data_IF_667469133316
#
_entry.id   IF_667469133316
#
_cell.length_a   1.000
_cell.length_b   1.000
_cell.length_c   1.000
_cell.angle_alpha   90.00
_cell.angle_beta   90.00
_cell.angle_gamma   90.00
#
_symmetry.space_group_name_H-M   'P 1'
#
loop_
_entity.id
_entity.type
_entity.pdbx_description
1 polymer ?
#
# COMPACT_ATOMS: atom_id res chain seq x y z
N UNK A 1 -26.50 10.27 6.42
CA UNK A 1 -25.56 9.47 7.13
C UNK A 1 -24.25 9.49 7.97
N UNK A 2 -23.81 8.74 8.94
CA UNK A 2 -23.11 8.28 10.02
C UNK A 2 -21.74 8.44 8.78
N UNK A 3 -20.73 9.13 8.65
CA UNK A 3 -19.55 9.04 7.70
C UNK A 3 -18.79 7.56 8.30
N UNK A 4 -18.85 7.17 7.56
CA UNK A 4 -18.05 5.12 8.15
C UNK A 4 -16.62 5.64 8.48
N UNK A 5 -16.30 4.69 9.22
CA UNK A 5 -14.48 4.94 10.14
C UNK A 5 -13.98 4.78 8.63
N UNK A 6 -13.86 3.29 8.13
CA UNK A 6 -13.09 3.03 7.40
C UNK A 6 -13.86 2.37 5.68
N UNK A 7 -13.20 3.46 4.57
CA UNK A 7 -13.68 3.10 3.28
C UNK A 7 -13.10 1.80 2.87
N UNK A 8 -13.25 1.56 1.78
CA UNK A 8 -12.31 0.30 0.67
C UNK A 8 -12.89 0.47 -0.47
N UNK A 9 -11.58 1.24 -1.19
CA UNK A 9 -11.66 0.85 -2.74
C UNK A 9 -11.19 -0.01 -3.35
N UNK A 10 -11.63 -0.73 -4.53
CA UNK A 10 -11.42 -1.35 -5.19
C UNK A 10 -11.67 -1.95 -6.54
N UNK A 11 -11.25 -2.94 -7.00
CA UNK A 11 -11.76 -3.17 -8.76
C UNK A 11 -12.44 -4.64 -8.20
N UNK A 12 -13.96 -4.54 -9.08
CA UNK A 12 -15.02 -6.05 -8.35
C UNK A 12 -14.19 -6.66 -9.63
N UNK A 13 -14.31 -8.31 -8.72
CA UNK A 13 -13.79 -9.62 -9.56
C UNK A 13 -12.01 -9.80 -9.27
N UNK A 14 -11.95 -11.17 -9.36
CA UNK A 14 -10.58 -11.72 -9.39
C UNK A 14 -9.80 -11.84 -8.08
N UNK A 15 -8.24 -11.07 -7.71
CA UNK A 15 -7.59 -11.40 -6.28
C UNK A 15 -8.28 -10.34 -5.94
N UNK A 16 -8.24 -8.91 -6.53
CA UNK A 16 -8.70 -7.83 -5.30
C UNK A 16 -9.90 -8.16 -4.66
N UNK A 17 -10.95 -8.79 -5.33
CA UNK A 17 -12.51 -8.87 -5.11
C UNK A 17 -11.51 -10.33 -3.53
N UNK A 18 -10.97 -10.99 -3.71
CA UNK A 18 -10.58 -12.16 -2.75
C UNK A 18 -10.10 -11.94 -1.93
N UNK A 19 -9.00 -10.85 -2.06
CA UNK A 19 -8.14 -9.77 -0.97
C UNK A 19 -8.99 -9.18 -0.04
N UNK A 20 -9.94 -8.33 -0.77
CA UNK A 20 -10.78 -7.24 -0.34
C UNK A 20 -11.78 -7.90 1.28
N UNK A 21 -12.26 -9.16 0.13
CA UNK A 21 -13.32 -9.94 1.48
C UNK A 21 -12.39 -10.26 2.47
N UNK A 22 -11.17 -10.78 2.51
CA UNK A 22 -10.52 -11.06 3.73
C UNK A 22 -10.17 -9.93 4.22
N UNK A 23 -9.91 -8.94 4.21
CA UNK A 23 -9.48 -7.51 4.60
C UNK A 23 -10.74 -6.99 5.20
N UNK A 24 -11.83 -7.18 4.50
CA UNK A 24 -13.09 -6.61 5.47
C UNK A 24 -13.88 -7.82 6.38
N UNK A 25 -13.68 -8.82 6.30
CA UNK A 25 -13.96 -9.57 7.72
C UNK A 25 -12.79 -9.20 8.92
N UNK A 26 -11.86 -9.02 8.54
CA UNK A 26 -10.26 -8.90 9.40
C UNK A 26 -11.01 -7.71 9.89
N UNK A 27 -11.00 -6.07 9.51
CA UNK A 27 -11.12 -5.63 10.05
C UNK A 27 -13.00 -4.95 10.63
N UNK A 28 -13.84 -5.84 10.26
CA UNK A 28 -15.25 -6.23 10.87
C UNK A 28 -14.89 -6.84 12.48
N UNK A 29 -13.82 -7.80 12.60
CA UNK A 29 -13.26 -8.70 13.85
C UNK A 29 -13.23 -7.69 14.86
N UNK A 30 -12.18 -6.53 14.38
CA UNK A 30 -11.47 -5.34 15.02
C UNK A 30 -12.22 -3.99 14.91
N UNK A 31 -13.58 -4.60 15.30
CA UNK A 31 -15.06 -3.46 15.67
C UNK A 31 -14.87 -1.76 14.66
N UNK A 32 -13.83 -2.27 13.34
CA UNK A 32 -14.45 -0.93 12.74
C UNK A 32 -15.47 -0.82 11.57
N UNK A 33 -16.46 0.39 11.71
CA UNK A 33 -17.25 0.52 10.71
C UNK A 33 -16.72 0.82 9.28
N UNK A 34 -16.75 -0.57 8.59
CA UNK A 34 -16.04 -0.93 7.19
C UNK A 34 -17.22 -0.36 5.94
N UNK A 35 -17.13 0.37 5.09
CA UNK A 35 -17.86 0.30 3.69
C UNK A 35 -17.36 -0.02 2.87
N UNK A 36 -18.29 -0.79 2.02
CA UNK A 36 -17.39 -0.84 0.86
C UNK A 36 -18.49 -1.03 -0.30
N UNK A 37 -17.66 -0.58 -1.69
CA UNK A 37 -18.49 0.34 -2.60
C UNK A 37 -19.80 -0.86 -3.31
N UNK A 38 -19.03 -1.77 -3.68
CA UNK A 38 -20.37 -3.13 -4.02
C UNK A 38 -21.86 -3.50 -3.26
N UNK A 39 -21.27 -3.85 -1.58
CA UNK A 39 -22.13 -4.13 -0.95
C UNK A 39 -22.98 -3.10 0.11
N UNK A 40 -22.46 -1.49 -0.08
CA UNK A 40 -22.81 -0.84 0.74
C UNK A 40 -23.97 0.81 -0.30
N UNK A 41 -23.55 0.44 -1.80
CA UNK A 41 -24.38 1.57 -2.43
C UNK A 41 -25.50 0.36 -2.87
N UNK A 42 -25.84 -0.73 -2.63
CA UNK A 42 -27.20 -1.23 -2.52
C UNK A 42 -27.55 -1.49 -3.79
N UNK A 43 -28.93 -2.63 -4.48
CA UNK A 43 -29.09 -2.38 -5.82
C UNK A 43 -29.74 -0.71 -6.14
N UNK A 44 -29.77 -0.07 -7.36
CA UNK A 44 -29.94 0.97 -7.78
C UNK A 44 -29.72 2.58 -7.13
N UNK A 45 -28.25 2.59 -6.19
CA UNK A 45 -27.58 3.55 -5.41
C UNK A 45 -27.14 4.03 -6.65
N UNK A 46 -27.18 5.41 -6.40
CA UNK A 46 -26.13 6.34 -7.39
C UNK A 46 -24.27 6.19 -7.10
N UNK A 47 -24.06 5.33 -7.73
CA UNK A 47 -22.43 5.13 -7.57
C UNK A 47 -21.65 6.91 -7.35
N UNK A 48 -21.93 7.51 -8.02
CA UNK A 48 -21.23 8.94 -7.99
C UNK A 48 -21.93 10.03 -6.83
N UNK A 49 -22.93 9.98 -6.40
CA UNK A 49 -23.41 10.42 -5.19
C UNK A 49 -22.69 9.67 -3.62
N UNK A 50 -22.37 8.42 -3.89
CA UNK A 50 -22.26 7.70 -3.12
C UNK A 50 -20.59 7.93 -2.41
N UNK A 51 -19.71 7.81 -3.61
CA UNK A 51 -18.09 8.56 -3.86
C UNK A 51 -18.11 9.77 -3.61
N UNK A 52 -18.85 10.49 -3.61
CA UNK A 52 -18.91 11.73 -3.37
C UNK A 52 -18.67 12.37 -1.83
N UNK A 53 -19.67 11.29 -1.01
CA UNK A 53 -19.65 11.31 0.54
C UNK A 53 -18.91 10.62 1.23
N UNK A 54 -18.16 9.56 0.16
CA UNK A 54 -17.02 9.05 0.56
C UNK A 54 -15.31 9.43 0.75
N UNK A 55 -15.66 10.38 0.00
CA UNK A 55 -14.22 11.53 -0.36
C UNK A 55 -14.09 12.50 0.90
N UNK A 56 -14.77 11.96 1.90
CA UNK A 56 -15.08 13.31 3.00
C UNK A 56 -14.04 11.56 4.85
N UNK A 57 -14.46 10.60 3.86
CA UNK A 57 -14.02 9.55 4.41
C UNK A 57 -12.33 9.51 5.54
N UNK A 58 -12.39 9.40 7.03
CA UNK A 58 -10.91 9.39 7.62
C UNK A 58 -9.71 8.32 7.27
N UNK A 59 -10.15 7.29 7.01
CA UNK A 59 -9.17 6.57 6.83
C UNK A 59 -9.65 5.69 5.35
N UNK A 60 -9.29 5.78 4.52
CA UNK A 60 -9.30 4.81 2.80
C UNK A 60 -8.49 4.20 2.64
N UNK A 61 -8.89 2.81 2.71
CA UNK A 61 -7.73 2.29 1.86
C UNK A 61 -7.83 1.56 0.79
N UNK A 62 -6.94 1.90 -0.33
CA UNK A 62 -7.06 1.92 -1.48
C UNK A 62 -6.12 0.26 -2.32
N UNK A 63 -7.24 -0.38 -2.72
CA UNK A 63 -6.65 -1.52 -3.37
C UNK A 63 -6.26 -1.57 -4.85
N UNK A 64 -4.80 -1.44 -5.36
CA UNK A 64 -4.81 -0.71 -6.55
C UNK A 64 -4.13 -1.64 -7.32
N UNK A 65 -4.69 -2.71 -8.29
CA UNK A 65 -3.82 -3.38 -9.27
C UNK A 65 -4.10 -2.61 -10.62
N UNK A 66 -3.48 -3.31 -11.73
CA UNK A 66 -3.57 -3.16 -13.18
C UNK A 66 -4.99 -2.44 -13.64
N UNK A 67 -6.25 -3.36 -13.17
CA UNK A 67 -7.97 -3.46 -13.54
C UNK A 67 -8.31 -2.04 -12.89
N UNK A 68 -7.66 -1.67 -11.76
CA UNK A 68 -7.91 -0.78 -11.03
C UNK A 68 -7.72 0.86 -11.41
N UNK A 69 -6.37 0.36 -12.23
CA UNK A 69 -5.77 2.34 -12.89
C UNK A 69 -6.65 2.37 -14.21
N UNK A 70 -7.31 0.90 -14.71
CA UNK A 70 -8.00 1.36 -16.37
C UNK A 70 -9.46 1.58 -15.71
N UNK A 71 -10.27 1.42 -14.85
CA UNK A 71 -11.27 1.44 -14.70
C UNK A 71 -11.64 2.40 -14.43
N UNK A 72 -12.85 3.06 -15.52
CA UNK A 72 -13.17 4.98 -14.87
C UNK A 72 -13.92 4.84 -13.75
N UNK A 73 -14.86 4.30 -13.05
CA UNK A 73 -15.38 4.30 -11.92
C UNK A 73 -14.34 4.35 -10.72
N UNK A 74 -12.59 3.30 -10.49
CA UNK A 74 -12.24 3.30 -9.63
C UNK A 74 -10.77 4.43 -9.87
N UNK A 75 -10.87 5.24 -11.03
CA UNK A 75 -10.16 6.25 -11.48
C UNK A 75 -10.79 7.35 -10.66
N UNK A 76 -12.61 7.69 -11.83
CA UNK A 76 -13.12 8.74 -10.90
C UNK A 76 -13.34 8.59 -9.34
N UNK A 77 -13.31 7.74 -8.86
CA UNK A 77 -12.80 7.82 -7.38
C UNK A 77 -11.93 8.19 -6.75
N UNK A 78 -10.73 7.75 -7.80
CA UNK A 78 -9.42 8.05 -7.08
C UNK A 78 -9.40 9.76 -6.99
N UNK A 79 -10.22 10.14 -8.18
CA UNK A 79 -9.90 11.91 -8.63
C UNK A 79 -10.76 12.65 -7.64
N UNK A 80 -11.78 11.81 -7.08
CA UNK A 80 -12.74 12.73 -6.26
C UNK A 80 -12.00 12.83 -4.58
N UNK A 81 -11.78 11.38 -4.26
CA UNK A 81 -10.76 11.27 -3.22
C UNK A 81 -9.64 12.02 -2.91
N UNK A 82 -8.49 12.87 -3.98
CA UNK A 82 -7.47 13.31 -4.38
C UNK A 82 -8.39 14.73 -4.37
N UNK A 83 -9.48 15.37 -4.66
CA UNK A 83 -9.65 16.52 -4.41
C UNK A 83 -10.32 17.01 -3.09
N UNK A 84 -9.99 16.57 -2.07
CA UNK A 84 -9.63 16.91 -0.71
C UNK A 84 -8.56 16.81 -0.34
N UNK A 85 -8.48 17.94 0.94
CA UNK A 85 -7.03 17.67 1.44
C UNK A 85 -6.56 16.81 1.92
N UNK A 86 -5.26 16.69 2.43
CA UNK A 86 -5.01 15.69 3.21
C UNK A 86 -4.98 14.27 2.62
N UNK A 87 -5.43 14.14 1.26
CA UNK A 87 -4.83 12.75 0.40
C UNK A 87 -4.30 11.77 1.59
N UNK A 88 -2.75 12.29 1.38
CA UNK A 88 -1.53 11.57 1.61
C UNK A 88 -1.82 11.02 2.59
N UNK A 89 -2.48 11.50 3.95
CA UNK A 89 -2.87 10.92 5.47
C UNK A 89 -3.69 10.40 5.08
N UNK A 90 -5.06 10.22 4.73
CA UNK A 90 -6.58 9.33 4.77
C UNK A 90 -6.07 8.03 3.92
N UNK A 91 -5.22 8.72 2.64
CA UNK A 91 -5.35 7.17 2.07
C UNK A 91 -4.46 5.88 2.43
N UNK A 92 -4.62 4.31 2.55
CA UNK A 92 -3.78 3.37 3.24
C UNK A 92 -3.90 2.70 1.60
N UNK A 93 -2.74 3.11 0.70
CA UNK A 93 -2.76 2.39 -0.25
C UNK A 93 -2.10 0.81 0.09
N UNK A 94 -2.70 0.12 -0.54
CA UNK A 94 -2.54 -1.47 -0.96
C UNK A 94 -2.27 -1.92 -2.55
N UNK A 95 -0.88 -1.73 -2.86
CA UNK A 95 0.04 -2.06 -4.30
C UNK A 95 -0.15 -3.60 -4.55
N UNK A 96 -0.95 -4.10 -5.67
CA UNK A 96 -0.94 -5.27 -6.41
C UNK A 96 -0.13 -5.49 -7.39
N UNK A 97 1.28 -6.45 -7.23
CA UNK A 97 2.32 -6.80 -8.39
C UNK A 97 2.11 -6.07 -9.77
N UNK A 98 0.86 -6.50 -10.15
CA UNK A 98 0.61 -6.16 -11.50
C UNK A 98 0.06 -4.58 -11.81
N UNK A 99 0.09 -3.69 -10.96
CA UNK A 99 -0.04 -2.36 -11.27
C UNK A 99 1.84 -1.80 -11.23
N UNK A 100 2.58 -2.36 -11.16
CA UNK A 100 3.70 -2.15 -11.70
C UNK A 100 4.08 -0.69 -11.55
N UNK A 101 3.76 -0.14 -10.46
CA UNK A 101 4.13 1.39 -10.25
C UNK A 101 5.00 2.07 -10.04
N UNK A 102 6.15 1.03 -9.59
CA UNK A 102 7.62 1.63 -9.40
C UNK A 102 8.42 1.66 -10.77
N UNK A 103 7.77 1.00 -11.91
CA UNK A 103 8.23 1.30 -13.08
C UNK A 103 7.81 2.12 -13.69
N UNK A 104 8.61 3.37 -14.43
CA UNK A 104 8.47 4.49 -15.04
C UNK A 104 7.72 4.55 -16.43
N UNK A 105 8.17 3.08 -17.40
CA UNK A 105 7.26 2.69 -18.23
C UNK A 105 5.84 2.02 -18.25
N UNK A 106 5.78 1.69 -16.67
CA UNK A 106 4.27 1.31 -17.18
C UNK A 106 3.63 2.51 -16.41
N UNK A 107 3.72 3.42 -15.54
CA UNK A 107 3.31 4.49 -15.59
C UNK A 107 3.10 5.45 -16.63
N UNK A 108 3.87 5.60 -17.42
CA UNK A 108 3.44 6.31 -19.06
C UNK A 108 2.22 5.39 -19.76
N UNK A 109 2.35 3.83 -19.30
CA UNK A 109 1.56 3.06 -20.37
C UNK A 109 0.03 3.63 -19.26
N UNK A 110 -0.09 3.60 -18.61
CA UNK A 110 -1.26 4.26 -17.47
C UNK A 110 -1.91 5.70 -18.35
N UNK A 111 -0.85 6.65 -18.91
CA UNK A 111 -1.16 7.76 -19.52
C UNK A 111 -2.11 8.02 -20.42
N UNK A 112 -1.24 6.92 -21.77
CA UNK A 112 -1.19 6.14 -22.81
C UNK A 112 -2.79 5.72 -23.09
N UNK A 113 -3.17 4.89 -22.10
CA UNK A 113 -4.28 4.19 -22.03
C UNK A 113 -5.40 5.48 -21.80
N UNK A 114 -5.46 6.37 -20.64
CA UNK A 114 -6.25 7.14 -20.65
C UNK A 114 -6.74 8.06 -21.89
N UNK A 115 -5.41 8.15 -22.79
CA UNK A 115 -5.35 9.44 -23.67
C UNK A 115 -5.63 8.98 -24.91
N UNK A 116 -5.80 7.53 -24.86
CA UNK A 116 -6.37 6.94 -25.93
C UNK A 116 -7.87 6.76 -25.46
N UNK A 117 -8.81 6.43 -24.65
CA UNK A 117 -9.59 6.18 -24.27
C UNK A 117 -10.45 7.40 -24.34
N UNK A 118 -9.77 8.79 -23.93
CA UNK A 118 -10.36 10.48 -24.41
C UNK A 118 -10.61 10.73 -25.96
N UNK A 119 -9.55 10.03 -26.59
CA UNK A 119 -9.59 10.12 -28.15
C UNK A 119 -10.84 8.96 -28.54
N UNK A 120 -11.01 7.91 -27.97
CA UNK A 120 -11.77 7.27 -28.81
C UNK A 120 -13.20 7.93 -28.21
N UNK A 121 -13.88 8.22 -27.33
CA UNK A 121 -15.02 8.83 -27.00
C UNK A 121 -15.28 10.01 -28.07
N UNK A 122 -13.92 10.96 -27.74
CA UNK A 122 -14.50 12.31 -28.69
C UNK A 122 -14.55 11.74 -30.11
N UNK A 123 -13.74 10.69 -31.13
CA UNK A 123 -14.43 10.16 -31.97
C UNK A 123 -16.26 10.01 -32.21
N UNK A 124 -16.59 8.84 -31.20
CA UNK A 124 -17.71 8.43 -31.17
C UNK A 124 -18.43 9.59 -31.16
N UNK A 125 -18.39 10.36 -29.97
CA UNK A 125 -19.00 11.91 -30.28
C UNK A 125 -19.18 12.98 -31.79
N UNK A 126 -18.43 12.40 -32.09
CA UNK A 126 -18.28 13.58 -34.02
C UNK A 126 -19.28 13.22 -34.59
N UNK A 127 -19.52 11.83 -34.44
CA UNK A 127 -19.94 11.11 -35.01
C UNK A 127 -21.99 11.24 -35.05
N UNK A 128 -22.15 12.15 -33.99
CA UNK A 128 -23.99 12.53 -33.82
C UNK A 128 -23.92 13.53 -34.47
N UNK A 129 -24.82 13.41 -34.82
CA UNK A 129 -25.51 14.46 -35.46
C UNK A 129 -26.17 15.51 -34.38
N UNK A 130 -27.21 15.01 -33.42
CA UNK A 130 -27.72 15.59 -32.36
C UNK A 130 -26.67 15.84 -31.67
N UNK A 131 -26.66 16.65 -31.08
CA UNK A 131 -25.68 17.01 -30.25
C UNK A 131 -26.63 16.91 -28.68
N UNK A 132 -27.54 17.38 -28.54
CA UNK A 132 -28.65 17.58 -27.26
C UNK A 132 -28.46 15.57 -27.41
N UNK A 133 -28.56 15.19 -27.66
CA UNK A 133 -28.52 13.71 -26.87
C UNK A 133 -27.29 12.81 -26.42
N UNK A 134 -26.15 13.76 -26.43
CA UNK A 134 -24.77 12.90 -25.49
C UNK A 134 -24.48 14.33 -25.04
N UNK A 135 -25.10 14.85 -24.41
CA UNK A 135 -24.79 16.05 -23.24
C UNK A 135 -24.29 15.26 -22.22
N UNK A 136 -24.74 14.20 -21.41
CA UNK A 136 -24.52 12.83 -20.44
C UNK A 136 -23.46 12.33 -20.93
N UNK A 137 -22.66 11.86 -22.66
CA UNK A 137 -21.78 11.24 -23.06
C UNK A 137 -20.24 12.34 -22.39
N UNK A 138 -21.01 13.62 -22.92
CA UNK A 138 -19.63 14.69 -22.61
C UNK A 138 -19.24 14.95 -21.21
N UNK A 139 -20.01 14.87 -20.24
CA UNK A 139 -19.93 14.84 -19.22
C UNK A 139 -19.14 13.38 -18.81
N UNK A 140 -18.76 12.19 -19.36
CA UNK A 140 -18.04 11.33 -19.04
C UNK A 140 -16.49 11.68 -19.56
N UNK A 141 -17.22 12.41 -20.80
CA UNK A 141 -15.53 12.74 -21.61
C UNK A 141 -15.16 14.06 -20.64
N UNK A 142 -16.07 14.81 -20.11
CA UNK A 142 -15.08 15.73 -18.67
C UNK A 142 -14.43 14.90 -17.68
N UNK A 143 -15.13 13.57 -17.12
CA UNK A 143 -14.43 12.97 -16.37
C UNK A 143 -13.02 12.03 -17.03
N UNK A 144 -13.16 11.28 -17.83
CA UNK A 144 -12.03 10.94 -18.25
C UNK A 144 -10.93 12.07 -18.69
N UNK A 145 -11.43 13.01 -18.59
CA UNK A 145 -9.93 14.30 -18.89
C UNK A 145 -9.67 14.90 -17.62
N UNK A 146 -10.59 14.47 -16.42
CA UNK A 146 -10.30 14.84 -15.19
C UNK A 146 -9.34 13.40 -14.58
N UNK A 147 -9.41 12.77 -14.50
CA UNK A 147 -8.66 11.21 -14.79
C UNK A 147 -7.70 11.02 -15.30
N UNK A 148 -7.50 11.50 -16.80
CA UNK A 148 -5.85 11.46 -17.05
C UNK A 148 -5.12 12.91 -16.70
N UNK A 149 -5.59 13.81 -16.40
CA UNK A 149 -4.85 14.80 -15.86
C UNK A 149 -4.27 14.94 -14.21
N UNK A 150 -5.02 13.75 -13.83
CA UNK A 150 -4.65 13.22 -12.42
C UNK A 150 -3.90 12.49 -12.38
N UNK A 151 -3.99 11.62 -13.44
CA UNK A 151 -3.11 10.09 -13.48
C UNK A 151 -1.99 10.04 -13.05
N UNK A 152 -0.99 11.10 -13.61
CA UNK A 152 0.43 11.67 -13.41
C UNK A 152 0.76 11.51 -11.93
N UNK A 153 -0.03 12.36 -11.58
CA UNK A 153 0.20 13.29 -10.05
C UNK A 153 -0.23 12.01 -8.77
N UNK A 154 -1.14 11.09 -8.87
CA UNK A 154 -1.87 9.85 -8.57
C UNK A 154 -0.62 8.68 -8.24
N UNK A 155 -0.43 8.22 -9.82
CA UNK A 155 1.15 7.64 -9.88
C UNK A 155 2.68 8.24 -9.04
N UNK A 156 2.91 9.68 -9.04
CA UNK A 156 3.43 9.89 -8.29
C UNK A 156 3.81 9.98 -7.22
N UNK A 157 2.15 10.40 -6.11
CA UNK A 157 2.03 10.45 -5.03
C UNK A 157 2.47 8.73 -4.49
N UNK A 158 1.96 7.59 -5.53
CA UNK A 158 1.65 6.18 -5.16
C UNK A 158 3.23 5.79 -5.03
N UNK A 159 3.66 6.09 -5.97
CA UNK A 159 5.14 5.32 -5.99
C UNK A 159 6.06 5.70 -5.06
N UNK A 160 5.83 6.99 -4.39
CA UNK A 160 6.50 7.42 -3.19
C UNK A 160 6.13 7.24 -2.07
N UNK A 161 4.91 6.79 -2.09
CA UNK A 161 4.38 5.81 -0.78
C UNK A 161 4.83 4.58 -0.19
N UNK A 162 5.09 4.28 0.95
CA UNK A 162 5.51 3.11 1.37
C UNK A 162 4.21 2.02 1.20
N UNK A 163 3.99 1.50 0.74
CA UNK A 163 2.95 0.73 0.29
C UNK A 163 3.21 -1.08 0.47
N UNK A 164 2.29 -1.30 1.53
CA UNK A 164 2.76 -3.28 0.99
C UNK A 164 1.50 -4.01 0.37
N UNK A 165 2.10 -5.24 0.04
CA UNK A 165 1.53 -5.64 -1.23
C UNK A 165 0.48 -6.68 -0.47
N UNK A 166 -0.80 -7.03 -1.24
CA UNK A 166 -1.48 -7.67 -0.78
C UNK A 166 -0.79 -9.33 0.33
N UNK A 167 0.02 -9.65 0.00
CA UNK A 167 0.65 -11.06 0.50
C UNK A 167 1.35 -10.58 2.00
N UNK A 168 2.20 -9.50 1.64
CA UNK A 168 2.76 -9.21 2.86
C UNK A 168 1.53 -8.42 3.94
N UNK A 169 0.67 -7.86 4.04
CA UNK A 169 -0.46 -7.88 4.42
C UNK A 169 -1.35 -9.27 5.12
N UNK A 170 -1.57 -9.62 3.99
CA UNK A 170 -1.76 -11.17 4.46
C UNK A 170 -1.23 -12.24 5.72
N UNK A 171 0.39 -12.08 4.92
CA UNK A 171 1.36 -12.76 6.20
C UNK A 171 1.45 -11.93 7.53
N UNK A 172 1.22 -10.84 7.62
CA UNK A 172 0.86 -10.25 8.57
C UNK A 172 -0.44 -10.59 9.58
N UNK A 173 -1.15 -10.82 9.04
CA UNK A 173 -2.73 -10.76 9.38
C UNK A 173 -3.57 -9.91 9.59
N UNK A 174 -2.50 -8.20 8.38
CA UNK A 174 -3.37 -6.88 8.25
C UNK A 174 -2.86 -6.07 9.71
N UNK A 175 -1.66 -6.33 10.19
CA UNK A 175 -1.24 -5.78 11.83
C UNK A 175 -0.39 -4.19 11.13
N UNK A 176 0.05 -4.17 10.20
CA UNK A 176 0.68 -2.93 9.84
C UNK A 176 -0.33 -2.00 9.20
N UNK A 177 -1.32 -2.67 8.60
CA UNK A 177 -2.60 -1.57 8.17
C UNK A 177 -3.45 -1.36 9.54
N UNK A 178 -3.65 -1.94 10.57
CA UNK A 178 -4.01 -1.76 11.39
C UNK A 178 -3.72 -0.55 11.88
N UNK A 179 -2.31 -0.66 12.76
CA UNK A 179 -1.70 0.00 13.40
C UNK A 179 -1.77 1.31 12.72
N UNK A 180 -1.68 1.85 11.25
CA UNK A 180 -1.97 2.63 10.49
C UNK A 180 -2.93 3.11 10.44
N UNK A 181 -4.35 2.62 10.65
CA UNK A 181 -5.68 2.97 10.64
C UNK A 181 -5.89 3.63 11.35
N UNK A 182 -5.43 3.04 12.74
CA UNK A 182 -5.71 2.75 14.32
C UNK A 182 -5.15 4.30 14.63
N UNK A 183 -3.69 5.12 14.39
CA UNK A 183 -3.20 6.39 14.64
C UNK A 183 -4.70 7.33 14.02
N UNK A 184 -4.86 6.99 12.79
CA UNK A 184 -5.94 8.20 12.64
C UNK A 184 -7.69 8.35 12.96
N UNK A 185 -8.00 6.91 13.43
CA UNK A 185 -9.17 6.28 14.11
C UNK A 185 -8.91 5.83 15.52
N UNK A 186 -8.59 6.94 16.42
CA UNK A 186 -8.32 6.27 17.72
C UNK A 186 -9.34 5.71 18.17
N UNK A 187 -9.37 4.47 18.42
CA UNK A 187 -10.52 3.62 19.02
C UNK A 187 -11.27 4.20 19.86
N UNK A 188 -12.78 4.27 20.17
CA UNK A 188 -13.36 4.96 20.99
C UNK A 188 -13.37 4.01 22.34
N UNK A 189 -12.35 4.77 23.53
CA UNK A 189 -13.00 4.42 24.93
C UNK A 189 -14.04 3.10 25.53
N UNK A 190 -13.97 2.21 25.77
CA UNK A 190 -14.81 1.48 26.35
C UNK A 190 -15.17 1.83 27.97
N UNK A 191 -15.70 2.78 27.74
CA UNK A 191 -16.48 3.41 29.46
C UNK A 191 -17.65 2.34 29.45
N UNK A 192 -17.12 0.94 29.85
CA UNK A 192 -17.38 0.13 30.68
C UNK A 192 -16.74 -1.32 31.16
N UNK A 193 -15.39 -1.28 32.00
CA UNK A 193 -15.27 -2.53 32.27
C UNK A 193 -14.40 -2.05 33.86
N UNK A 194 -14.89 -2.26 34.73
CA UNK A 194 -14.42 -1.57 35.97
C UNK A 194 -12.95 -2.21 36.64
N UNK A 195 -12.81 -1.53 37.41
CA UNK A 195 -11.34 -1.51 38.29
C UNK A 195 -10.54 -2.99 38.68
N UNK A 196 -9.65 -2.42 38.23
CA UNK A 196 -8.71 -3.71 39.51
C UNK A 196 -7.31 -2.75 39.49
N UNK A 197 -6.65 -2.16 39.92
CA UNK A 197 -5.49 -2.00 40.68
C UNK A 197 -4.15 -2.11 40.44
N UNK A 198 -3.35 -1.08 39.62
CA UNK A 198 -2.20 -0.37 39.65
C UNK A 198 -0.99 -1.51 39.91
N UNK A 199 0.04 -1.29 39.37
CA UNK A 199 1.67 -0.91 40.09
C UNK A 199 2.17 0.05 38.82
N UNK A 200 2.51 1.08 39.91
CA UNK A 200 3.45 2.45 39.10
C UNK A 200 4.52 1.97 39.31
N UNK A 201 5.61 2.43 38.49
CA UNK A 201 6.74 3.32 37.93
C UNK A 201 7.56 3.66 37.38
N UNK A 202 8.13 4.69 36.84
CA UNK A 202 9.15 5.46 35.99
C UNK A 202 9.03 5.20 34.40
N UNK A 203 8.63 6.35 33.57
CA UNK A 203 9.24 6.76 32.79
C UNK A 203 10.58 7.47 33.36
N UNK A 204 11.40 7.07 31.89
CA UNK A 204 11.95 8.25 31.15
C UNK A 204 11.72 8.69 29.73
N UNK A 205 11.10 9.46 29.35
CA UNK A 205 10.99 9.83 28.09
C UNK A 205 12.38 10.03 27.55
N UNK A 206 12.80 9.90 26.33
CA UNK A 206 12.89 10.30 24.76
C UNK A 206 12.96 9.12 23.59
N UNK A 207 12.24 9.37 22.16
CA UNK A 207 12.09 8.45 21.20
C UNK A 207 13.40 7.85 21.17
N UNK A 208 13.03 6.34 20.58
CA UNK A 208 13.01 6.22 18.97
C UNK A 208 11.71 5.40 19.21
N UNK A 209 11.17 5.07 18.30
CA UNK A 209 10.42 3.64 18.12
C UNK A 209 10.99 2.82 17.05
N UNK A 210 11.55 2.13 17.75
CA UNK A 210 12.56 0.94 17.37
C UNK A 210 12.59 0.34 18.40
N UNK A 211 12.29 -1.11 18.83
CA UNK A 211 12.69 -2.35 19.42
C UNK A 211 12.60 -2.74 18.61
N UNK A 212 13.61 -4.00 18.12
CA UNK A 212 15.30 -3.68 18.84
C UNK A 212 16.41 -4.78 18.37
N UNK A 213 15.68 -4.17 16.47
CA UNK A 213 17.18 -5.03 16.00
C UNK A 213 18.89 -4.46 16.26
N UNK A 214 19.80 -4.27 17.24
CA UNK A 214 20.89 -3.89 16.92
C UNK A 214 21.66 -3.85 15.46
N UNK A 215 21.27 -3.08 14.94
CA UNK A 215 22.26 -2.73 13.77
C UNK A 215 23.67 -3.64 13.78
N UNK A 216 24.56 -3.39 14.32
CA UNK A 216 25.83 -4.12 14.48
C UNK A 216 25.87 -5.52 15.39
N UNK A 217 24.33 -5.58 15.12
CA UNK A 217 24.22 -6.99 15.89
C UNK A 217 24.06 -8.35 14.28
N UNK A 218 22.46 -7.53 13.53
CA UNK A 218 22.56 -8.16 12.04
C UNK A 218 23.89 -7.89 11.73
N UNK A 219 24.82 -7.14 11.07
CA UNK A 219 25.61 -6.73 10.84
C UNK A 219 26.89 -7.80 11.00
N UNK A 220 27.22 -8.14 12.36
CA UNK A 220 28.39 -9.24 13.34
C UNK A 220 27.45 -10.70 12.38
N UNK A 221 26.47 -11.27 12.57
CA UNK A 221 25.42 -12.19 12.18
C UNK A 221 25.77 -12.23 10.71
N UNK A 222 25.51 -11.34 10.27
CA UNK A 222 25.90 -11.36 8.21
C UNK A 222 27.49 -11.85 7.98
N UNK A 223 28.41 -11.03 8.92
CA UNK A 223 29.53 -11.40 8.62
C UNK A 223 30.13 -12.78 9.22
N UNK A 224 29.13 -13.42 9.96
CA UNK A 224 29.79 -14.65 10.64
C UNK A 224 29.37 -15.95 10.30
N UNK A 225 28.07 -15.63 9.49
CA UNK A 225 27.18 -16.87 8.95
C UNK A 225 27.84 -17.08 7.13
N UNK A 226 28.03 -16.18 6.00
CA UNK A 226 28.33 -16.07 5.43
C UNK A 226 29.95 -16.16 4.84
N UNK A 227 30.34 -16.95 4.05
CA UNK A 227 31.55 -16.94 3.70
C UNK A 227 31.11 -15.74 2.59
N UNK A 228 32.90 -15.09 1.85
CA UNK A 228 32.26 -13.75 0.67
C UNK A 228 31.41 -14.37 -0.64
N UNK A 229 31.86 -15.77 -1.25
CA UNK A 229 30.98 -16.85 -2.15
C UNK A 229 29.41 -16.91 -1.98
N UNK A 230 29.66 -17.38 -0.30
CA UNK A 230 27.82 -17.20 -0.03
C UNK A 230 27.09 -16.06 -0.10
N UNK A 231 27.57 -15.29 0.39
CA UNK A 231 27.12 -13.57 0.68
C UNK A 231 26.70 -13.17 -0.67
N UNK A 232 27.50 -13.40 -1.68
CA UNK A 232 26.97 -13.55 -3.24
C UNK A 232 26.33 -13.96 -3.74
N UNK A 233 26.03 -15.12 -3.33
CA UNK A 233 24.85 -15.86 -3.89
C UNK A 233 23.55 -15.32 -3.11
N UNK A 234 23.61 -15.58 -2.01
CA UNK A 234 22.13 -15.05 -1.04
C UNK A 234 21.91 -13.56 -1.68
N UNK A 235 22.84 -12.38 -1.87
CA UNK A 235 22.51 -11.30 -2.84
C UNK A 235 21.81 -11.50 -3.97
N UNK A 236 22.76 -11.85 -4.47
CA UNK A 236 21.97 -12.69 -6.35
C UNK A 236 20.48 -13.41 -5.73
N UNK A 237 20.38 -13.89 -5.45
CA UNK A 237 18.86 -15.14 -4.98
C UNK A 237 18.15 -14.10 -4.58
N UNK A 238 18.27 -13.53 -3.50
CA UNK A 238 17.40 -12.22 -2.46
C UNK A 238 17.07 -10.87 -2.60
N UNK A 239 18.25 -10.25 -2.51
CA UNK A 239 18.59 -9.08 -3.46
C UNK A 239 19.27 -8.46 -4.31
N UNK A 240 19.03 -9.03 -5.57
CA UNK A 240 19.37 -8.86 -6.80
C UNK A 240 20.05 -7.47 -6.91
N UNK A 241 19.43 -6.81 -6.79
CA UNK A 241 19.85 -5.13 -6.92
C UNK A 241 20.97 -4.83 -5.84
N UNK A 242 21.08 -5.34 -4.57
CA UNK A 242 22.65 -4.76 -4.05
C UNK A 242 23.28 -5.63 -5.07
N UNK A 243 22.92 -7.13 -4.93
CA UNK A 243 24.70 -7.90 -5.83
C UNK A 243 24.73 -7.13 -7.25
N UNK A 244 23.82 -6.71 -7.72
CA UNK A 244 24.27 -5.83 -9.20
C UNK A 244 25.20 -4.69 -8.55
N UNK A 245 25.48 -3.77 -7.19
CA UNK A 245 26.06 -3.06 -7.31
C UNK A 245 27.30 -3.29 -6.44
N UNK A 246 27.55 -4.77 -6.42
CA UNK A 246 29.05 -5.22 -6.00
C UNK A 246 30.34 -5.22 -6.95
N UNK A 247 31.13 -4.21 -6.80
CA UNK A 247 32.37 -3.96 -7.73
C UNK A 247 33.71 -5.12 -7.41
N UNK A 248 34.93 -5.48 -8.26
CA UNK A 248 35.61 -6.30 -8.13
C UNK A 248 36.51 -5.75 -7.02
N UNK A 249 37.03 -7.03 -6.19
CA UNK A 249 37.74 -6.34 -4.88
C UNK A 249 37.03 -5.47 -3.84
N UNK A 250 35.92 -5.68 -3.68
CA UNK A 250 35.42 -5.36 -2.82
C UNK A 250 35.13 -6.43 -1.59
N UNK A 251 35.69 -6.26 -0.33
CA UNK A 251 35.37 -6.89 0.63
C UNK A 251 34.15 -7.56 1.27
N UNK A 252 33.90 -8.54 1.71
CA UNK A 252 32.75 -9.08 2.36
C UNK A 252 31.93 -7.73 3.34
N UNK A 253 32.95 -7.30 4.35
CA UNK A 253 32.26 -5.99 5.47
C UNK A 253 31.62 -5.26 4.08
N UNK A 254 32.18 -4.38 3.19
CA UNK A 254 31.90 -3.22 2.26
C UNK A 254 30.45 -3.95 1.66
N UNK A 255 30.04 -5.31 1.36
CA UNK A 255 29.22 -5.44 0.66
C UNK A 255 27.66 -5.87 1.94
N UNK A 256 27.96 -6.31 3.29
CA UNK A 256 26.89 -6.56 4.47
C UNK A 256 26.81 -5.42 4.09
N UNK A 257 27.61 -3.86 4.29
CA UNK A 257 26.75 -2.77 4.42
C UNK A 257 26.27 -2.73 3.18
N UNK A 258 26.15 -2.69 2.02
CA UNK A 258 25.87 -2.60 0.77
C UNK A 258 23.97 -2.66 1.31
N UNK A 259 24.23 -3.89 1.73
CA UNK A 259 22.52 -5.16 2.25
C UNK A 259 21.99 -4.04 3.28
N UNK A 260 22.74 -3.64 4.17
CA UNK A 260 22.40 -3.20 5.56
C UNK A 260 21.72 -1.84 5.41
N UNK A 261 22.17 -1.42 4.28
CA UNK A 261 21.66 0.32 4.01
C UNK A 261 20.94 -0.44 2.82
N UNK A 262 20.84 -0.83 1.76
CA UNK A 262 19.55 -0.88 0.74
C UNK A 262 18.40 -1.64 2.07
N UNK A 263 18.61 -2.35 2.80
CA UNK A 263 17.32 -2.96 3.98
C UNK A 263 16.92 -1.70 4.45
N UNK A 264 17.48 -0.79 4.76
CA UNK A 264 17.22 0.34 5.61
C UNK A 264 16.77 1.23 4.82
N UNK A 265 17.08 1.28 3.79
CA UNK A 265 16.92 2.45 2.30
C UNK A 265 15.21 1.88 2.28
N UNK A 266 14.83 0.78 1.61
CA UNK A 266 13.83 0.36 1.44
C UNK A 266 13.03 -0.55 2.43
N UNK A 267 13.39 -0.39 3.68
CA UNK A 267 13.05 -1.02 4.66
C UNK A 267 12.48 -2.72 4.72
N UNK A 268 13.49 -3.46 3.99
CA UNK A 268 13.71 -5.26 3.91
C UNK A 268 14.52 -5.72 5.33
N UNK A 269 14.22 -4.83 6.41
CA UNK A 269 15.15 -5.93 7.23
C UNK A 269 14.17 -7.00 7.84
N UNK A 270 12.79 -7.25 7.94
CA UNK A 270 12.17 -8.49 8.58
C UNK A 270 12.07 -9.37 6.81
N UNK A 271 12.42 -8.92 5.86
CA UNK A 271 12.64 -9.52 4.92
C UNK A 271 14.31 -9.90 4.58
N UNK A 272 15.18 -9.67 5.38
CA UNK A 272 16.52 -9.74 5.66
C UNK A 272 16.49 -11.04 6.37
N UNK A 273 16.10 -10.70 7.23
CA UNK A 273 15.84 -11.70 8.73
C UNK A 273 15.06 -13.17 8.37
N UNK A 274 13.94 -13.27 7.77
CA UNK A 274 13.17 -14.42 7.29
C UNK A 274 14.49 -15.00 6.14
N UNK A 275 15.30 -14.52 5.11
CA UNK A 275 15.86 -15.00 4.51
C UNK A 275 17.22 -16.05 5.06
N UNK A 276 17.69 -14.58 6.02
CA UNK A 276 18.76 -15.78 6.96
C UNK A 276 18.46 -16.48 7.77
N UNK A 277 16.88 -16.53 8.28
CA UNK A 277 16.89 -17.59 9.07
C UNK A 277 16.35 -19.14 8.29
N UNK A 278 16.00 -18.73 7.17
CA UNK A 278 15.77 -20.36 5.82
C UNK A 278 17.00 -20.70 5.98
N UNK A 279 18.10 -19.64 5.56
CA UNK A 279 19.74 -20.26 5.10
C UNK A 279 20.50 -20.89 5.95
N UNK A 280 19.64 -20.48 7.53
CA UNK A 280 20.58 -20.96 8.59
C UNK A 280 20.14 -20.58 10.20
N UNK A 281 19.19 -21.36 9.99
CA UNK A 281 17.94 -21.17 11.51
C UNK A 281 18.97 -21.80 12.76
N UNK A 282 19.93 -22.49 12.93
CA UNK A 282 20.78 -22.68 14.09
C UNK A 282 21.93 -21.44 14.67
N UNK A 283 22.38 -20.81 13.56
CA UNK A 283 22.92 -19.13 13.79
C UNK A 283 22.03 -18.73 14.48
N UNK A 284 21.01 -18.55 13.70
CA UNK A 284 19.67 -17.18 13.91
C UNK A 284 19.30 -17.28 15.13
N UNK A 285 19.34 -18.78 15.73
CA UNK A 285 17.96 -18.86 16.80
C UNK A 285 19.73 -18.50 17.96
N UNK A 286 20.47 -19.00 17.86
CA UNK A 286 21.70 -18.32 18.88
C UNK A 286 21.80 -17.04 19.27
N UNK A 287 21.28 -16.00 17.87
CA UNK A 287 21.47 -14.53 18.32
C UNK A 287 19.79 -14.00 18.33
N UNK A 288 19.04 -14.93 18.31
CA UNK A 288 17.59 -14.49 18.92
C UNK A 288 17.59 -13.65 20.42
N UNK A 289 17.96 -14.40 21.03
CA UNK A 289 18.56 -14.54 22.49
C UNK A 289 19.15 -13.06 23.29
N UNK A 290 19.74 -12.08 22.46
CA UNK A 290 20.52 -10.78 22.68
C UNK A 290 19.23 -9.93 22.07
N UNK A 291 18.36 -9.95 21.34
CA UNK A 291 16.95 -8.45 20.91
C UNK A 291 16.89 -7.58 22.25
#
# INVERSE_FOLDING_TARGET
MQVPEVFVSYAWGGESERFVNKLYAFLKAENFDVLLDKIDLGYKGNIKSFMQQLGQGRAIVVVISDKYLKSANCMFEMVEIAKHNNFSERIFPIIFPDANMYNPNARTAYIIYWENEVKKLNESMKNVENMALIAEIQQELVEYNEILNAVSKITSILKNTNSLTPEMHEHENFKSLLEAVSLVLPKKKNEDAGESRQVEKDEPTTDPVNRKYKLANIQKLLLNTFSDTDLNSFCMIYFEEVYQTFADGQSKQQKVLKLLDYCKRFMKFEYLLFHLEEENSAQFSAFQSYW
#
